data_IF_653349456402
#
_entry.id   IF_653349456402
#
_cell.length_a   1.000
_cell.length_b   1.000
_cell.length_c   1.000
_cell.angle_alpha   90.00
_cell.angle_beta   90.00
_cell.angle_gamma   90.00
#
_symmetry.space_group_name_H-M   'P 1'
#
loop_
_entity.id
_entity.type
_entity.pdbx_description
1 polymer ?
#
# COMPACT_ATOMS: atom_id res chain seq x y z
N UNK A 1 64.08 1.17 10.04
CA UNK A 1 63.29 1.99 8.43
C UNK A 1 61.96 0.91 8.62
N UNK A 2 61.57 0.16 9.00
CA UNK A 2 60.03 -0.29 8.26
C UNK A 2 58.54 -0.70 9.08
N UNK A 3 59.54 -0.80 10.76
CA UNK A 3 58.74 -0.75 11.60
C UNK A 3 57.36 0.66 11.64
N UNK A 4 57.89 1.62 11.81
CA UNK A 4 57.42 2.90 11.56
C UNK A 4 55.80 3.05 10.59
N UNK A 5 56.31 2.54 9.39
CA UNK A 5 55.56 2.39 8.36
C UNK A 5 54.54 1.78 8.45
N UNK A 6 54.47 0.57 8.96
CA UNK A 6 53.53 -0.57 9.40
C UNK A 6 52.35 0.04 10.12
N UNK A 7 52.97 0.64 11.77
CA UNK A 7 51.82 1.63 12.89
C UNK A 7 51.44 2.25 12.13
N UNK A 8 51.84 3.18 11.61
CA UNK A 8 50.70 4.39 10.66
C UNK A 8 49.91 4.22 9.51
N UNK A 9 50.21 2.73 9.37
CA UNK A 9 49.26 2.40 8.01
C UNK A 9 47.81 1.99 9.02
N UNK A 10 48.02 0.92 9.80
CA UNK A 10 47.21 0.70 10.90
C UNK A 10 46.73 1.77 11.94
N UNK A 11 46.90 2.87 12.41
CA UNK A 11 46.55 4.22 13.12
C UNK A 11 45.46 4.36 11.89
N UNK A 12 45.94 4.39 10.85
CA UNK A 12 44.67 5.05 9.53
C UNK A 12 43.48 4.09 9.56
N UNK A 13 43.75 3.15 9.22
CA UNK A 13 42.51 1.68 9.38
C UNK A 13 41.71 2.15 10.47
N UNK A 14 42.31 2.01 11.56
CA UNK A 14 41.23 2.01 12.69
C UNK A 14 40.51 3.33 13.04
N UNK A 15 41.27 4.50 12.37
CA UNK A 15 40.71 5.79 12.01
C UNK A 15 39.04 5.90 11.24
N UNK A 16 39.22 5.84 10.10
CA UNK A 16 38.69 5.22 9.24
C UNK A 16 37.14 4.10 9.60
N UNK A 17 37.71 2.93 10.10
CA UNK A 17 36.86 2.30 11.05
C UNK A 17 36.10 2.60 12.12
N UNK A 18 36.42 3.32 12.82
CA UNK A 18 35.49 4.28 13.86
C UNK A 18 35.18 5.42 13.14
N UNK A 19 35.46 6.08 12.41
CA UNK A 19 34.47 7.10 11.77
C UNK A 19 33.15 6.22 10.90
N UNK A 20 33.43 5.26 10.30
CA UNK A 20 32.58 4.39 9.43
C UNK A 20 31.56 4.26 11.00
N UNK A 21 31.62 3.71 11.98
CA UNK A 21 31.06 3.14 12.61
C UNK A 21 30.21 4.11 13.27
N UNK A 22 31.04 5.42 13.48
CA UNK A 22 29.92 6.74 14.18
C UNK A 22 28.70 7.10 13.51
N UNK A 23 29.20 7.16 12.12
CA UNK A 23 28.00 7.46 10.87
C UNK A 23 27.21 6.16 10.79
N UNK A 24 27.40 5.56 11.19
CA UNK A 24 26.07 4.56 11.13
C UNK A 24 25.11 4.13 12.23
N UNK A 25 25.51 4.73 13.38
CA UNK A 25 24.62 4.99 14.71
C UNK A 25 24.06 6.44 14.37
N UNK A 26 24.34 7.66 13.42
CA UNK A 26 23.48 8.29 13.52
C UNK A 26 22.53 8.60 12.38
N UNK A 27 22.79 7.22 11.38
CA UNK A 27 21.31 7.30 10.60
C UNK A 27 19.54 6.87 10.97
N UNK A 28 20.26 5.84 12.29
CA UNK A 28 19.17 5.38 13.82
C UNK A 28 18.07 6.77 14.34
N UNK A 29 18.69 7.78 14.11
CA UNK A 29 18.34 9.23 14.75
C UNK A 29 17.39 9.90 13.99
N UNK A 30 17.17 9.81 12.21
CA UNK A 30 17.05 10.79 11.43
C UNK A 30 16.07 9.84 11.04
N UNK A 31 15.66 8.63 11.12
CA UNK A 31 14.36 7.80 10.48
C UNK A 31 13.38 7.87 11.64
N UNK A 32 12.33 8.55 11.27
CA UNK A 32 11.33 8.97 12.24
C UNK A 32 10.39 7.07 12.20
N UNK A 33 10.73 7.03 14.00
CA UNK A 33 10.28 5.77 14.05
C UNK A 33 8.45 5.49 13.43
N UNK A 34 8.13 6.41 12.82
CA UNK A 34 6.76 6.90 12.45
C UNK A 34 6.74 5.57 11.11
N UNK A 35 7.95 6.02 10.17
CA UNK A 35 7.79 5.32 9.05
C UNK A 35 8.62 3.19 9.20
N UNK A 36 8.89 2.95 10.53
CA UNK A 36 8.71 1.54 10.47
C UNK A 36 7.88 1.04 11.49
N UNK A 37 6.47 1.83 11.76
CA UNK A 37 5.57 1.36 11.84
C UNK A 37 4.73 0.57 10.43
N UNK A 38 5.20 1.17 9.34
CA UNK A 38 4.53 0.92 8.06
C UNK A 38 4.44 -0.84 8.27
N UNK A 39 5.12 -2.00 8.65
CA UNK A 39 5.73 -3.08 8.88
C UNK A 39 4.79 -3.75 9.75
N UNK A 40 4.17 -3.46 10.75
CA UNK A 40 2.54 -4.29 11.17
C UNK A 40 1.92 -4.14 10.94
N UNK A 41 1.59 -4.99 10.58
CA UNK A 41 0.33 -5.43 9.90
C UNK A 41 -0.23 -5.26 8.84
N UNK A 42 0.60 -5.36 7.58
CA UNK A 42 -0.18 -5.93 6.00
C UNK A 42 -1.23 -6.37 5.85
N UNK A 43 -2.37 -6.43 5.84
CA UNK A 43 -3.44 -7.41 5.67
C UNK A 43 -3.33 -8.03 4.66
N UNK A 44 -2.13 -8.55 3.86
CA UNK A 44 -1.76 -8.93 2.75
C UNK A 44 -0.48 -9.95 3.24
N UNK A 45 -1.19 -11.06 3.87
CA UNK A 45 0.57 -12.03 4.47
C UNK A 45 0.11 -13.58 3.45
N UNK A 46 1.10 -14.10 3.16
CA UNK A 46 1.13 -15.38 2.73
C UNK A 46 -0.18 -16.01 3.25
N UNK A 47 -0.46 -16.05 4.01
CA UNK A 47 -1.18 -16.64 5.10
C UNK A 47 -2.60 -16.20 4.86
N UNK A 48 -2.99 -15.27 5.07
CA UNK A 48 -4.53 -14.86 5.04
C UNK A 48 -5.08 -14.01 3.47
N UNK A 49 -4.35 -13.13 3.45
CA UNK A 49 -5.11 -12.44 1.79
C UNK A 49 -3.93 -12.41 0.87
N UNK A 50 -3.35 -13.76 0.19
CA UNK A 50 -2.28 -14.06 -0.42
C UNK A 50 -2.36 -13.36 -1.54
N UNK A 51 -3.42 -13.62 -1.99
CA UNK A 51 -3.64 -13.11 -3.75
C UNK A 51 -4.13 -11.26 -3.98
N UNK A 52 -4.54 -10.88 -2.84
CA UNK A 52 -4.77 -9.27 -2.63
C UNK A 52 -4.04 -8.34 -3.38
N UNK A 53 -4.35 -7.57 -4.45
CA UNK A 53 -3.33 -6.85 -5.04
C UNK A 53 -2.44 -7.22 -6.34
N UNK A 54 -2.68 -9.01 -6.56
CA UNK A 54 -1.63 -9.54 -7.67
C UNK A 54 -2.96 -9.82 -8.96
N UNK A 55 -3.77 -9.42 -8.96
CA UNK A 55 -4.83 -9.15 -10.62
C UNK A 55 -3.73 -8.70 -11.57
N UNK A 56 -4.61 -8.78 -12.40
CA UNK A 56 -3.71 -8.04 -13.57
C UNK A 56 -3.78 -6.42 -13.53
N UNK A 57 -5.30 -6.41 -13.25
CA UNK A 57 -6.01 -4.65 -13.18
C UNK A 57 -6.28 -4.68 -11.49
N UNK A 58 -5.55 -3.84 -10.60
CA UNK A 58 -5.71 -4.01 -9.32
C UNK A 58 -6.34 -2.10 -8.99
N UNK A 59 -6.80 -2.69 -8.36
CA UNK A 59 -7.40 -0.81 -7.84
C UNK A 59 -6.35 -0.09 -6.84
N UNK A 60 -5.86 1.32 -7.72
CA UNK A 60 -4.88 2.39 -7.12
C UNK A 60 -4.97 1.79 -5.11
N UNK A 61 -5.53 2.23 -4.68
CA UNK A 61 -5.57 2.10 -3.32
C UNK A 61 -5.59 0.94 -2.71
N UNK A 62 -5.79 -0.53 -3.23
CA UNK A 62 -5.20 -1.86 -3.16
C UNK A 62 -3.32 -2.34 -3.38
N UNK A 63 -3.42 -1.10 -4.34
CA UNK A 63 -1.82 -1.42 -4.76
C UNK A 63 -0.85 -1.14 -4.56
N UNK A 64 -1.71 0.22 -3.23
CA UNK A 64 -0.77 0.89 -2.23
C UNK A 64 -1.06 0.28 -0.84
N UNK A 65 -1.88 -0.76 -0.73
CA UNK A 65 -2.32 -1.27 0.85
C UNK A 65 -2.81 -0.69 1.38
N UNK A 66 -3.41 0.57 1.40
CA UNK A 66 -4.34 1.36 1.41
C UNK A 66 -5.52 1.21 1.95
N UNK A 67 -5.72 -0.01 2.41
CA UNK A 67 -7.25 -0.79 2.66
C UNK A 67 -8.47 0.11 3.70
N UNK A 68 -7.70 1.13 3.76
CA UNK A 68 -8.47 1.73 5.62
C UNK A 68 -8.95 3.16 4.77
N UNK A 69 -8.79 3.48 3.42
CA UNK A 69 -9.56 4.03 2.78
C UNK A 69 -10.87 3.89 2.83
N UNK A 70 -11.28 2.51 2.59
CA UNK A 70 -12.64 2.03 2.20
C UNK A 70 -13.23 1.13 3.18
N UNK A 71 -12.21 0.62 4.35
CA UNK A 71 -12.23 -0.26 5.26
C UNK A 71 -12.27 0.11 6.61
N UNK A 72 -13.25 0.24 7.22
CA UNK A 72 -13.04 0.69 9.21
C UNK A 72 -12.93 -0.27 9.67
N UNK A 73 -11.60 -0.94 9.84
CA UNK A 73 -11.50 -1.88 10.98
C UNK A 73 -12.28 -1.45 12.57
N UNK A 74 -12.79 -2.77 12.99
CA UNK A 74 -13.76 -2.59 14.64
C UNK A 74 -12.70 -3.61 15.60
N UNK A 75 -12.46 -4.46 14.87
CA UNK A 75 -11.73 -5.60 16.08
C UNK A 75 -10.95 -5.94 15.22
N UNK A 76 -10.34 -7.34 15.61
CA UNK A 76 -9.02 -8.18 15.25
C UNK A 76 -9.37 -8.87 13.95
N UNK A 77 -9.25 -8.47 12.75
CA UNK A 77 -9.39 -8.70 10.92
C UNK A 77 -11.28 -8.82 10.87
N UNK A 78 -11.87 -7.76 11.45
CA UNK A 78 -13.34 -7.08 11.76
C UNK A 78 -13.22 -5.92 10.71
N UNK A 79 -14.37 -5.94 9.32
CA UNK A 79 -14.54 -4.43 9.06
C UNK A 79 -16.15 -4.12 9.61
N UNK A 80 -16.31 -2.79 9.30
CA UNK A 80 -17.35 -2.00 9.22
C UNK A 80 -18.48 -2.55 8.45
N UNK A 81 -19.59 -3.06 8.03
CA UNK A 81 -20.26 -3.31 6.65
C UNK A 81 -20.48 -1.59 5.67
N UNK A 82 -19.83 -1.86 4.50
CA UNK A 82 -19.96 -0.78 3.72
C UNK A 82 -22.11 -0.38 3.21
N UNK A 83 -21.79 0.77 4.07
CA UNK A 83 -23.56 1.18 4.44
C UNK A 83 -24.05 1.70 2.92
N UNK A 84 -23.21 2.53 2.00
CA UNK A 84 -23.12 3.10 1.13
C UNK A 84 -22.37 3.00 0.26
N UNK A 85 -21.92 2.12 -0.73
CA UNK A 85 -21.51 2.29 -2.00
C UNK A 85 -20.99 2.75 -3.01
N UNK A 86 -22.05 4.18 -3.22
CA UNK A 86 -22.22 5.06 -4.19
C UNK A 86 -21.56 5.75 -3.72
N UNK A 87 -21.72 6.51 -1.82
CA UNK A 87 -21.32 7.54 -1.73
C UNK A 87 -19.98 7.20 -1.18
N UNK A 88 -19.26 6.20 -0.52
CA UNK A 88 -17.87 5.98 -0.62
C UNK A 88 -17.43 5.83 -2.27
N UNK A 89 -17.69 5.48 -3.28
CA UNK A 89 -16.95 5.69 -4.24
C UNK A 89 -16.50 6.69 -5.06
N UNK A 90 -18.24 7.81 -4.16
CA UNK A 90 -18.24 9.07 -5.39
C UNK A 90 -17.11 10.17 -4.06
N UNK A 91 -16.67 9.25 -3.15
CA UNK A 91 -15.69 10.36 -2.44
C UNK A 91 -14.11 10.69 -3.33
N UNK A 92 -14.23 9.85 -4.80
CA UNK A 92 -12.89 9.90 -5.09
C UNK A 92 -13.69 10.32 -6.65
N UNK A 93 -14.31 9.51 -7.38
CA UNK A 93 -15.20 9.11 -8.64
C UNK A 93 -16.47 10.02 -8.29
N UNK A 94 -15.98 10.80 -9.84
CA UNK A 94 -17.37 11.50 -9.58
C UNK A 94 -17.67 11.50 -10.69
N UNK A 95 -18.99 10.34 -10.43
CA UNK A 95 -19.63 9.12 -11.57
C UNK A 95 -21.30 10.13 -11.32
N UNK A 96 -21.44 11.20 -11.95
CA UNK A 96 -22.72 11.69 -12.29
C UNK A 96 -23.17 10.63 -13.44
N UNK A 97 -24.29 10.37 -13.64
CA UNK A 97 -25.18 9.63 -14.40
C UNK A 97 -24.95 9.73 -15.33
N UNK A 98 -23.80 10.06 -16.41
CA UNK A 98 -23.45 10.44 -17.55
C UNK A 98 -24.08 9.68 -18.67
N UNK A 99 -25.03 10.38 -19.10
CA UNK A 99 -26.07 9.68 -20.32
C UNK A 99 -27.37 9.86 -20.30
N UNK A 100 -28.01 9.87 -21.09
CA UNK A 100 -29.42 10.30 -21.41
C UNK A 100 -30.37 9.23 -21.00
N UNK A 101 -29.88 8.11 -21.42
CA UNK A 101 -30.11 6.85 -20.83
C UNK A 101 -29.26 5.69 -19.54
N UNK A 102 -29.01 6.75 -18.27
CA UNK A 102 -28.28 5.54 -17.59
C UNK A 102 -28.66 4.04 -17.29
N UNK A 103 -28.09 3.50 -17.07
CA UNK A 103 -28.75 1.96 -16.57
C UNK A 103 -28.76 2.43 -15.16
N UNK A 104 -29.70 1.21 -14.79
CA UNK A 104 -30.31 1.15 -13.19
C UNK A 104 -29.49 1.19 -11.86
N UNK A 105 -28.66 0.12 -12.27
CA UNK A 105 -27.50 0.00 -11.32
C UNK A 105 -26.85 1.31 -11.28
N UNK A 106 -26.21 2.20 -12.26
CA UNK A 106 -25.42 2.95 -11.92
C UNK A 106 -26.57 4.48 -11.48
N UNK A 107 -27.44 4.41 -11.93
CA UNK A 107 -28.61 5.83 -11.07
C UNK A 107 -28.42 5.35 -9.61
N UNK A 108 -28.72 3.77 -9.09
CA UNK A 108 -29.34 3.27 -8.25
C UNK A 108 -27.48 3.25 -7.04
N UNK A 109 -26.51 3.74 -7.81
CA UNK A 109 -25.65 3.79 -7.30
C UNK A 109 -24.73 2.30 -6.87
N UNK A 110 -25.30 1.48 -8.05
CA UNK A 110 -24.96 -0.10 -7.31
C UNK A 110 -23.55 -0.76 -8.16
N UNK A 111 -22.39 0.31 -7.63
CA UNK A 111 -20.93 0.41 -8.36
C UNK A 111 -20.40 -1.15 -8.66
N UNK A 112 -20.61 -2.06 -7.08
CA UNK A 112 -20.03 -3.17 -7.00
C UNK A 112 -21.01 -4.30 -7.97
N UNK A 113 -21.88 -3.74 -8.50
CA UNK A 113 -22.50 -4.81 -9.20
C UNK A 113 -22.08 -5.46 -10.58
N UNK A 114 -21.22 -4.69 -11.14
CA UNK A 114 -20.32 -4.46 -12.55
C UNK A 114 -18.75 -4.14 -11.92
N UNK A 115 -18.40 -3.66 -10.90
CA UNK A 115 -16.99 -3.25 -10.71
C UNK A 115 -16.23 -4.34 -9.71
N UNK A 116 -15.53 -4.56 -9.77
CA UNK A 116 -14.36 -5.38 -8.12
C UNK A 116 -13.75 -4.12 -7.70
N UNK A 117 -13.88 -3.78 -6.53
CA UNK A 117 -13.16 -2.50 -5.64
C UNK A 117 -11.96 -3.03 -5.79
N UNK A 118 -11.33 -4.29 -5.66
CA UNK A 118 -9.98 -4.63 -5.52
C UNK A 118 -9.29 -5.00 -6.53
N UNK A 119 -9.86 -6.00 -7.56
CA UNK A 119 -8.97 -6.25 -8.44
C UNK A 119 -10.16 -7.32 -9.68
N UNK A 120 -9.05 -6.53 -11.16
CA UNK A 120 -10.12 -7.33 -11.72
C UNK A 120 -9.29 -8.50 -12.96
N UNK A 121 -9.34 -9.50 -13.35
CA UNK A 121 -9.21 -10.19 -14.74
C UNK A 121 -8.98 -8.36 -15.99
N UNK A 122 -10.22 -7.96 -16.19
CA UNK A 122 -10.64 -7.00 -17.47
C UNK A 122 -10.41 -5.59 -16.90
N UNK A 123 -10.24 -4.61 -17.81
CA UNK A 123 -10.07 -3.06 -17.68
C UNK A 123 -11.00 -3.13 -17.15
N UNK A 124 -10.79 -1.63 -16.38
CA UNK A 124 -11.92 -0.45 -15.44
C UNK A 124 -12.26 -1.27 -14.55
N UNK A 125 -12.04 -2.30 -13.80
CA UNK A 125 -12.19 -2.94 -12.93
C UNK A 125 -13.65 -4.07 -13.22
N UNK A 126 -13.88 -4.51 -14.16
CA UNK A 126 -15.38 -5.03 -14.40
C UNK A 126 -15.10 -6.65 -14.26
N UNK A 127 -16.16 -7.35 -13.90
CA UNK A 127 -15.92 -8.89 -13.22
C UNK A 127 -16.26 -9.43 -14.75
N UNK A 128 -16.76 -9.08 -15.81
CA UNK A 128 -16.43 -9.72 -17.15
C UNK A 128 -16.92 -8.51 -17.70
N UNK A 129 -16.85 -9.46 -19.19
CA UNK A 129 -16.86 -8.74 -20.58
C UNK A 129 -18.61 -8.15 -20.71
N UNK A 130 -18.88 -6.89 -20.87
CA UNK A 130 -20.37 -6.69 -20.90
C UNK A 130 -21.51 -6.89 -21.68
N UNK A 131 -22.31 -7.62 -20.92
CA UNK A 131 -23.30 -8.04 -22.02
C UNK A 131 -23.96 -7.40 -22.34
#
# INVERSE_FOLDING_TARGET
>A
MTYLFKYKKNIFIIFFIVALISFFSLADFFIPKDVALAEKQSCVTSKCHANMGKGKYVHGPVSVLQCIICHMPTAEHEFKPIENEGKLCNQCHDKGATGEVAHPPVKEKKCTGCHDPHQSPNQFMLRGEGS
#
